data_IF_468648772407
#
_entry.id   IF_468648772407
#
_cell.length_a   1.000
_cell.length_b   1.000
_cell.length_c   1.000
_cell.angle_alpha   90.00
_cell.angle_beta   90.00
_cell.angle_gamma   90.00
#
_symmetry.space_group_name_H-M   'P 1'
#
loop_
_entity.id
_entity.type
_entity.pdbx_description
1 polymer ?
#
# COMPACT_ATOMS: atom_id res chain seq x y z
N UNK A 1 13.90 -8.21 -30.40
CA UNK A 1 14.37 -7.07 -30.43
C UNK A 1 14.04 -7.06 -28.20
N UNK A 2 14.54 -6.18 -27.69
CA UNK A 2 14.59 -6.12 -26.50
C UNK A 2 13.22 -5.58 -26.59
N UNK A 3 12.58 -5.80 -25.29
CA UNK A 3 10.97 -5.59 -24.83
C UNK A 3 10.67 -4.12 -24.35
N UNK A 4 9.86 -3.30 -24.77
CA UNK A 4 10.03 -1.94 -23.83
C UNK A 4 10.17 -1.93 -22.57
N UNK A 5 10.00 -2.81 -21.84
CA UNK A 5 10.08 -2.45 -20.26
C UNK A 5 11.67 -2.99 -19.97
N UNK A 6 12.19 -3.81 -20.84
CA UNK A 6 13.89 -3.97 -20.60
C UNK A 6 14.59 -2.95 -21.14
N UNK A 7 13.85 -1.94 -22.15
CA UNK A 7 14.64 -0.55 -22.30
C UNK A 7 14.21 0.46 -21.57
N UNK A 8 13.06 0.34 -20.82
CA UNK A 8 13.07 1.64 -20.16
C UNK A 8 13.91 1.71 -18.85
N UNK A 9 14.09 0.26 -18.52
CA UNK A 9 14.89 0.10 -17.11
C UNK A 9 16.22 0.27 -17.18
N UNK A 10 16.50 0.57 -18.66
CA UNK A 10 17.99 1.48 -19.04
C UNK A 10 18.46 3.10 -18.19
N UNK A 11 17.01 3.70 -18.41
CA UNK A 11 17.09 4.80 -18.55
C UNK A 11 15.66 5.40 -17.36
N UNK A 12 15.27 4.97 -16.76
CA UNK A 12 14.06 5.12 -15.60
C UNK A 12 14.15 4.24 -14.37
N UNK A 13 13.68 3.82 -13.57
CA UNK A 13 13.72 3.21 -12.49
C UNK A 13 12.49 2.69 -12.31
N UNK A 14 11.81 1.46 -12.70
CA UNK A 14 10.86 0.77 -12.67
C UNK A 14 9.81 0.55 -10.96
N UNK A 15 8.85 0.90 -11.00
CA UNK A 15 8.21 0.79 -9.53
C UNK A 15 6.89 0.19 -9.85
N UNK A 16 6.54 -0.73 -9.59
CA UNK A 16 5.40 -2.01 -9.04
C UNK A 16 4.41 -0.69 -8.60
N UNK A 17 3.06 -0.53 -9.09
CA UNK A 17 2.13 0.51 -8.50
C UNK A 17 0.75 -0.86 -7.90
N UNK A 18 0.88 -1.20 -6.91
CA UNK A 18 0.03 -2.49 -6.64
C UNK A 18 0.12 -3.02 -5.16
N UNK A 19 -0.88 -3.44 -4.53
CA UNK A 19 -0.43 -4.32 -3.46
C UNK A 19 -0.53 -5.71 -3.63
N UNK A 20 -0.62 -6.42 -4.74
CA UNK A 20 -0.66 -7.78 -5.05
C UNK A 20 0.75 -7.89 -5.24
N UNK A 21 1.03 -8.95 -3.96
CA UNK A 21 2.88 -9.18 -3.96
C UNK A 21 2.85 -9.98 -4.85
N UNK A 22 1.84 -11.24 -5.47
CA UNK A 22 2.47 -12.24 -6.20
C UNK A 22 2.83 -11.25 -7.62
N UNK A 23 1.75 -10.04 -7.87
CA UNK A 23 2.74 -9.25 -9.14
C UNK A 23 4.09 -8.92 -8.99
N UNK A 24 4.53 -8.39 -8.04
CA UNK A 24 5.77 -7.78 -7.15
C UNK A 24 6.75 -8.81 -7.72
N UNK A 25 5.95 -9.91 -6.99
CA UNK A 25 7.29 -11.14 -7.20
C UNK A 25 7.37 -11.54 -8.90
N UNK A 26 6.62 -11.82 -9.67
CA UNK A 26 6.47 -11.86 -11.00
C UNK A 26 7.46 -10.58 -11.69
N UNK A 27 6.97 -9.46 -11.16
CA UNK A 27 8.00 -8.16 -12.33
C UNK A 27 9.01 -7.86 -11.81
N UNK A 28 9.44 -8.03 -10.44
CA UNK A 28 10.93 -7.73 -9.62
C UNK A 28 11.54 -6.76 -9.73
N UNK A 29 10.31 -5.73 -9.24
CA UNK A 29 10.56 -3.91 -9.32
C UNK A 29 12.03 -3.78 -8.48
N UNK A 30 12.04 -2.58 -7.94
CA UNK A 30 13.37 -2.34 -7.36
C UNK A 30 12.38 -1.28 -6.16
N UNK A 31 11.52 -1.05 -6.69
CA UNK A 31 10.71 -0.11 -5.34
C UNK A 31 9.20 -0.52 -5.81
N UNK A 32 8.80 -0.39 -4.22
CA UNK A 32 6.50 -1.06 -4.99
C UNK A 32 6.11 0.30 -4.42
N UNK A 33 4.84 0.86 -4.52
CA UNK A 33 3.84 2.10 -4.54
C UNK A 33 2.54 0.88 -3.79
N UNK A 34 2.27 1.15 -2.34
CA UNK A 34 0.89 1.04 -2.33
C UNK A 34 0.19 2.29 -1.49
N UNK A 35 -1.26 2.04 -1.47
CA UNK A 35 -2.24 3.18 -1.57
C UNK A 35 -3.51 2.70 -1.09
N UNK A 36 -4.32 3.65 -0.33
CA UNK A 36 -5.32 2.80 0.10
C UNK A 36 -6.65 2.08 -0.69
N UNK A 37 -6.83 2.86 -1.42
CA UNK A 37 -7.25 1.72 -2.60
C UNK A 37 -6.59 0.53 -2.71
N UNK A 38 -5.26 0.15 -3.43
CA UNK A 38 -4.91 -0.85 -3.53
C UNK A 38 -4.23 -1.52 -2.15
N UNK A 39 -4.44 -1.51 -1.11
CA UNK A 39 -4.14 -2.30 0.10
C UNK A 39 -5.75 -3.02 0.26
N UNK A 40 -6.55 -1.97 0.28
CA UNK A 40 -8.27 -2.16 0.10
C UNK A 40 -8.69 -3.27 -1.04
N UNK A 41 -8.35 -3.19 -1.93
CA UNK A 41 -7.79 -4.53 -2.98
C UNK A 41 -7.38 -5.56 -2.52
N UNK A 42 -5.96 -5.57 -2.30
CA UNK A 42 -5.69 -7.28 -1.88
C UNK A 42 -5.89 -7.82 -0.46
N UNK A 43 -5.88 -6.44 0.38
CA UNK A 43 -6.67 -7.61 1.14
C UNK A 43 -7.95 -7.97 0.91
N UNK A 44 -8.52 -7.92 0.17
CA UNK A 44 -10.19 -8.84 -0.16
C UNK A 44 -9.61 -9.78 -1.02
N UNK A 45 -8.40 -10.42 -1.62
CA UNK A 45 -8.02 -11.34 -2.28
C UNK A 45 -8.32 -12.73 -1.75
N UNK A 46 -8.85 -13.70 -1.72
CA UNK A 46 -8.53 -14.67 -0.56
C UNK A 46 -7.04 -15.33 -0.70
N UNK A 47 -5.95 -14.85 -1.31
CA UNK A 47 -4.39 -15.48 -1.08
C UNK A 47 -3.78 -14.38 -0.26
N UNK A 48 -4.33 -13.46 0.44
CA UNK A 48 -3.68 -12.86 1.16
C UNK A 48 -4.81 -12.93 2.05
N UNK A 49 -5.75 -13.28 2.21
CA UNK A 49 -6.42 -13.88 3.77
C UNK A 49 -5.73 -14.05 5.04
N UNK A 50 -5.13 -15.08 5.12
CA UNK A 50 -3.47 -15.01 6.27
C UNK A 50 -2.96 -13.42 6.41
N UNK A 51 -2.92 -12.37 5.97
CA UNK A 51 -2.18 -11.54 6.13
C UNK A 51 -2.91 -10.71 7.16
N UNK A 52 -4.43 -10.16 6.42
CA UNK A 52 -5.65 -9.66 7.01
C UNK A 52 -5.73 -10.35 9.01
N UNK A 53 -5.92 -11.67 8.78
CA UNK A 53 -6.25 -12.44 9.54
C UNK A 53 -5.31 -12.61 10.89
N UNK A 54 -4.05 -13.22 10.52
CA UNK A 54 -3.15 -12.44 11.68
C UNK A 54 -2.72 -11.46 12.02
N UNK A 55 -3.06 -10.24 11.38
CA UNK A 55 -3.17 -8.81 11.41
C UNK A 55 -4.49 -8.50 12.82
N UNK A 56 -5.37 -8.85 12.61
CA UNK A 56 -6.78 -9.30 13.22
C UNK A 56 -6.29 -9.82 14.67
N UNK A 57 -5.37 -10.97 14.67
CA UNK A 57 -5.38 -11.80 15.82
C UNK A 57 -4.33 -11.27 16.73
N UNK A 58 -3.36 -10.71 16.02
CA UNK A 58 -2.40 -9.51 16.88
C UNK A 58 -2.81 -8.51 17.08
N UNK A 59 -3.82 -7.57 16.50
CA UNK A 59 -4.85 -6.81 16.97
C UNK A 59 -5.42 -7.06 18.21
N UNK A 60 -6.28 -8.20 18.12
CA UNK A 60 -7.28 -8.80 19.43
C UNK A 60 -6.20 -9.24 20.66
N UNK A 61 -4.83 -9.92 20.50
CA UNK A 61 -4.18 -9.98 21.14
C UNK A 61 -3.57 -8.55 21.71
N UNK A 62 -3.23 -7.45 21.40
CA UNK A 62 -2.42 -6.42 22.17
C UNK A 62 -3.88 -5.31 22.51
N UNK A 63 -4.90 -5.51 21.90
CA UNK A 63 -5.66 -4.40 22.92
C UNK A 63 -6.32 -4.50 24.06
N UNK A 64 -6.30 -6.21 24.66
CA UNK A 64 -6.47 -6.71 25.56
C UNK A 64 -7.54 -7.18 25.97
N UNK A 65 -8.72 -7.53 27.40
CA UNK A 65 -9.34 -9.05 27.50
C UNK A 65 -10.87 -7.71 26.98
N UNK A 66 -10.56 -6.32 27.42
CA UNK A 66 -11.86 -5.31 27.31
C UNK A 66 -11.84 -4.62 26.71
N UNK A 67 -11.53 -4.97 25.53
CA UNK A 67 -11.43 -4.20 24.20
C UNK A 67 -12.72 -4.72 22.83
N UNK A 68 -13.42 -3.76 22.43
CA UNK A 68 -14.57 -4.24 21.82
C UNK A 68 -14.00 -4.81 20.41
N UNK A 69 -15.01 -5.33 19.65
CA UNK A 69 -14.20 -5.54 18.58
C UNK A 69 -13.95 -4.50 17.44
N UNK A 70 -14.48 -3.34 17.50
CA UNK A 70 -14.15 -1.98 17.25
C UNK A 70 -12.60 -1.17 17.57
N UNK A 71 -12.45 -1.44 19.01
CA UNK A 71 -11.44 -1.62 18.96
C UNK A 71 -9.97 -2.15 18.24
N UNK A 72 -10.02 -3.76 18.23
CA UNK A 72 -9.06 -4.40 17.46
C UNK A 72 -9.05 -4.35 16.18
N UNK A 73 -10.61 -3.74 15.25
CA UNK A 73 -10.41 -3.73 13.85
C UNK A 73 -9.62 -2.37 13.73
N UNK A 74 -9.95 -1.44 14.56
CA UNK A 74 -9.66 -0.29 14.51
C UNK A 74 -7.83 0.01 14.29
N UNK A 75 -7.40 -0.84 15.35
CA UNK A 75 -5.81 -1.22 15.66
C UNK A 75 -5.43 -1.94 14.51
N UNK A 76 -6.13 -2.92 13.91
CA UNK A 76 -5.69 -3.73 13.24
C UNK A 76 -5.78 -2.86 11.57
N UNK A 77 -6.94 -2.21 11.24
CA UNK A 77 -6.68 -1.00 10.08
C UNK A 77 -5.07 -0.36 10.25
N UNK A 78 -4.70 -0.11 11.28
CA UNK A 78 -3.54 1.02 11.10
C UNK A 78 -2.33 0.41 11.26
N UNK A 79 -2.52 -1.03 11.21
CA UNK A 79 -1.58 -2.39 11.12
C UNK A 79 -1.38 -2.76 9.78
N UNK A 80 -2.68 -2.75 9.22
CA UNK A 80 -2.87 -4.06 7.99
C UNK A 80 -1.41 -3.22 6.83
N UNK A 81 -1.30 -2.16 6.71
CA UNK A 81 -0.93 -1.14 5.90
C UNK A 81 0.59 -1.52 5.52
N UNK A 82 1.12 -1.51 7.16
CA UNK A 82 2.58 -2.01 7.63
C UNK A 82 2.94 -3.50 7.46
N UNK A 83 1.98 -4.43 7.53
CA UNK A 83 1.89 -6.03 7.37
C UNK A 83 1.92 -6.19 6.08
N UNK A 84 1.18 -5.35 5.24
CA UNK A 84 1.42 -5.43 3.36
C UNK A 84 2.65 -5.24 2.90
N UNK A 85 3.29 -3.76 3.34
CA UNK A 85 4.49 -3.24 3.06
C UNK A 85 5.69 -4.25 3.80
N UNK A 86 5.71 -4.78 4.93
CA UNK A 86 6.47 -6.06 5.53
C UNK A 86 6.79 -7.32 4.41
N UNK A 87 5.88 -7.65 3.84
CA UNK A 87 5.72 -9.10 3.42
C UNK A 87 6.64 -8.26 1.48
N UNK A 88 5.98 -7.36 0.97
CA UNK A 88 6.50 -6.47 -0.22
C UNK A 88 7.83 -6.49 0.06
N UNK A 89 8.87 -5.46 1.03
CA UNK A 89 9.78 -5.34 1.67
C UNK A 89 10.75 -6.64 1.58
N UNK A 90 10.11 -7.93 1.75
CA UNK A 90 10.96 -9.23 1.88
C UNK A 90 11.18 -9.83 0.18
N UNK A 91 10.75 -8.82 -0.73
CA UNK A 91 10.95 -9.03 -2.18
C UNK A 91 11.64 -8.33 -2.78
N UNK A 92 11.04 -7.01 -2.49
CA UNK A 92 11.97 -5.72 -3.56
C UNK A 92 13.15 -5.49 -2.77
N UNK A 93 14.61 -5.11 -3.16
CA UNK A 93 15.65 -4.75 -3.01
C UNK A 93 15.29 -3.35 -2.66
N UNK A 94 14.70 -2.59 -2.74
CA UNK A 94 14.43 -0.84 -2.51
C UNK A 94 13.31 -0.28 -1.50
N UNK A 95 12.50 0.14 -1.80
CA UNK A 95 11.78 1.01 -0.79
C UNK A 95 10.09 0.35 -1.31
N UNK A 96 8.99 0.52 -0.37
CA UNK A 96 8.02 0.80 0.08
C UNK A 96 7.24 1.99 0.38
N UNK A 97 6.40 2.60 -0.27
CA UNK A 97 5.20 3.87 -0.57
C UNK A 97 4.54 3.07 0.64
N UNK A 98 4.22 3.59 1.78
CA UNK A 98 3.17 3.30 2.62
C UNK A 98 2.10 4.87 3.25
N UNK A 99 1.25 4.85 2.66
CA UNK A 99 0.50 6.10 2.80
C UNK A 99 -0.40 6.71 4.21
N UNK A 100 -0.24 7.47 4.70
CA UNK A 100 -1.03 8.16 5.94
C UNK A 100 -2.75 7.85 5.51
N UNK A 101 -3.21 7.48 6.29
CA UNK A 101 -4.80 8.26 6.95
C UNK A 101 -4.98 9.45 5.55
N UNK A 102 -5.80 9.60 4.39
CA UNK A 102 -6.19 10.45 3.86
C UNK A 102 -7.25 11.44 4.44
N UNK A 103 -7.69 11.25 5.47
CA UNK A 103 -8.59 11.71 6.19
C UNK A 103 -7.66 12.93 6.89
N UNK A 104 -6.25 12.93 7.11
CA UNK A 104 -5.64 13.89 7.85
C UNK A 104 -5.21 14.58 7.31
N UNK A 105 -5.09 14.54 5.54
CA UNK A 105 -4.46 15.40 4.26
C UNK A 105 -4.30 16.79 4.67
N UNK A 106 -5.65 17.39 5.76
CA UNK A 106 -5.46 19.15 6.09
C UNK A 106 -5.32 19.33 7.23
N UNK A 107 -4.85 18.05 7.89
CA UNK A 107 -3.92 18.50 9.59
C UNK A 107 -2.31 17.84 9.42
N UNK A 108 -1.68 18.70 9.50
CA UNK A 108 -0.43 18.77 9.57
C UNK A 108 0.47 17.76 11.16
N UNK A 109 -0.21 18.02 12.20
CA UNK A 109 -0.22 17.40 13.35
C UNK A 109 -0.34 15.93 12.95
N UNK A 110 -1.44 15.66 13.61
CA UNK A 110 -2.04 14.28 12.98
C UNK A 110 -1.23 13.51 11.68
N UNK A 111 -1.01 13.99 10.45
CA UNK A 111 -0.40 13.30 9.70
C UNK A 111 0.98 13.36 9.83
N UNK A 112 2.02 14.27 10.72
CA UNK A 112 3.24 14.12 11.87
C UNK A 112 2.99 12.63 12.61
N UNK A 113 1.84 12.63 13.29
CA UNK A 113 1.50 11.48 14.44
C UNK A 113 1.84 10.27 13.85
N UNK A 114 0.50 9.96 12.79
CA UNK A 114 0.60 8.89 11.80
C UNK A 114 1.76 8.57 11.39
N UNK A 115 2.25 9.48 10.61
CA UNK A 115 3.96 9.24 9.81
C UNK A 115 4.91 8.06 10.67
N UNK A 116 5.12 9.32 11.99
CA UNK A 116 6.13 8.41 13.25
C UNK A 116 5.48 6.90 13.32
N UNK A 117 4.21 6.98 13.66
CA UNK A 117 3.99 5.56 13.86
C UNK A 117 4.00 4.72 12.96
N UNK A 118 3.72 5.04 11.36
CA UNK A 118 3.78 3.79 10.62
C UNK A 118 5.51 3.81 10.72
N UNK A 119 6.50 4.57 10.61
CA UNK A 119 7.66 4.11 11.02
C UNK A 119 8.27 3.43 11.98
N UNK A 120 7.84 3.66 13.03
CA UNK A 120 7.88 2.85 14.45
C UNK A 120 7.82 1.51 13.94
N UNK A 121 6.30 1.38 13.50
CA UNK A 121 5.84 -0.03 13.34
C UNK A 121 6.82 -0.78 12.46
N UNK A 122 6.75 -0.15 11.44
CA UNK A 122 8.55 -0.86 10.81
C UNK A 122 9.91 -1.17 11.26
N UNK A 123 9.66 -0.27 12.45
CA UNK A 123 11.24 -0.47 13.36
C UNK A 123 11.12 -1.36 14.00
N UNK A 124 9.87 -2.16 14.63
CA UNK A 124 9.55 -2.49 15.53
C UNK A 124 9.42 -4.27 14.36
N UNK A 125 9.60 -4.59 13.44
CA UNK A 125 9.66 -5.44 12.35
C UNK A 125 11.03 -5.75 11.80
N UNK A 126 12.00 -4.74 12.51
CA UNK A 126 13.49 -4.72 12.30
C UNK A 126 13.89 -4.27 10.56
N UNK A 127 12.32 -3.20 10.41
CA UNK A 127 13.04 -2.99 9.18
C UNK A 127 13.21 -1.36 9.26
N UNK A 128 14.49 -0.83 8.46
CA UNK A 128 14.90 -0.03 8.45
C UNK A 128 14.44 1.37 7.92
N UNK A 129 14.20 2.84 8.62
CA UNK A 129 13.42 3.70 7.63
C UNK A 129 13.72 4.16 6.43
N UNK A 130 15.21 3.83 5.93
CA UNK A 130 15.46 4.05 4.60
C UNK A 130 14.87 3.10 3.71
N UNK A 131 14.35 2.40 3.94
CA UNK A 131 13.71 0.80 3.34
C UNK A 131 11.82 1.57 3.13
N UNK A 132 11.16 2.64 3.78
CA UNK A 132 10.23 3.25 3.52
C UNK A 132 10.20 4.67 3.32
N UNK A 133 9.19 5.11 2.30
CA UNK A 133 8.58 6.35 2.00
C UNK A 133 7.57 6.63 2.45
N UNK A 134 7.38 8.10 3.57
CA UNK A 134 5.75 8.29 4.22
C UNK A 134 5.06 8.64 2.55
N UNK A 135 3.99 8.32 2.79
CA UNK A 135 3.46 8.75 1.39
C UNK A 135 1.98 9.65 1.98
N UNK A 136 2.14 10.92 1.58
CA UNK A 136 1.16 11.99 1.46
C UNK A 136 0.66 12.77 0.85
N UNK A 137 -0.76 12.49 1.07
CA UNK A 137 -1.32 13.67 -0.30
C UNK A 137 -0.80 15.28 -0.29
N UNK A 138 -0.85 15.70 -1.44
CA UNK A 138 0.47 17.42 -1.89
C UNK A 138 -0.78 18.06 -1.44
N UNK A 139 -1.46 18.70 -0.39
CA UNK A 139 -1.77 19.74 -0.25
C UNK A 139 -0.62 20.50 0.73
N UNK A 140 -0.92 22.00 1.01
CA UNK A 140 -0.33 22.39 2.09
C UNK A 140 0.41 22.07 2.93
N UNK A 141 -1.02 21.66 3.97
CA UNK A 141 -0.14 21.17 5.36
C UNK A 141 -0.04 19.78 5.18
N UNK A 142 0.02 18.92 4.30
CA UNK A 142 0.89 17.17 3.89
C UNK A 142 2.25 17.64 3.43
N UNK A 143 2.68 18.53 2.38
CA UNK A 143 3.92 19.22 2.46
C UNK A 143 4.96 19.69 3.63
N UNK A 144 3.89 20.65 4.44
CA UNK A 144 4.45 21.40 5.79
C UNK A 144 5.01 20.19 6.80
N UNK A 145 4.22 19.39 7.08
CA UNK A 145 4.52 17.93 7.45
C UNK A 145 4.87 16.81 6.66
N UNK A 146 5.53 17.15 5.97
CA UNK A 146 6.44 16.07 5.23
C UNK A 146 7.59 16.75 5.55
N UNK A 147 7.93 18.41 4.80
CA UNK A 147 9.46 19.12 5.41
C UNK A 147 9.90 18.59 6.81
N UNK A 148 8.87 18.59 7.55
CA UNK A 148 9.58 18.22 9.30
C UNK A 148 9.86 16.65 9.32
N UNK A 149 9.41 16.06 8.68
CA UNK A 149 9.81 14.29 8.61
C UNK A 149 11.23 14.37 7.79
N UNK A 150 11.34 15.18 6.77
CA UNK A 150 12.43 15.05 5.93
C UNK A 150 13.39 15.56 6.81
N UNK A 151 13.20 16.51 7.73
CA UNK A 151 14.16 16.80 8.59
C UNK A 151 14.85 15.95 9.38
N UNK A 152 13.79 15.11 9.60
CA UNK A 152 14.14 14.18 10.91
C UNK A 152 14.65 13.11 10.12
N UNK A 153 14.83 12.43 8.99
CA UNK A 153 15.27 11.85 8.30
C UNK A 153 14.35 10.57 8.28
N UNK A 154 12.80 10.69 7.89
CA UNK A 154 11.71 9.86 7.44
C UNK A 154 11.32 10.52 6.19
N UNK A 155 11.81 9.82 4.97
CA UNK A 155 11.59 10.06 4.09
C UNK A 155 10.36 9.72 3.33
N UNK A 156 9.80 11.02 2.13
CA UNK A 156 8.32 11.44 1.86
C UNK A 156 8.33 10.95 0.40
N UNK A 157 6.70 10.75 -0.16
CA UNK A 157 6.35 10.21 -1.45
C UNK A 157 5.25 11.41 -1.52
N UNK A 158 5.66 12.14 -2.03
CA UNK A 158 4.04 13.47 -2.17
C UNK A 158 2.93 13.25 -3.06
N UNK A 159 1.93 12.73 -3.06
CA UNK A 159 0.89 11.72 -3.77
C UNK A 159 -0.12 12.76 -4.05
N UNK A 160 -0.74 12.73 -5.01
CA UNK A 160 -2.22 13.65 -5.53
C UNK A 160 -1.78 14.46 -5.95
N UNK A 161 -0.28 14.82 -6.58
CA UNK A 161 -0.11 16.05 -7.21
C UNK A 161 -0.51 16.04 -8.40
N UNK A 162 -0.82 17.57 -9.29
CA UNK A 162 -1.46 17.83 -10.19
C UNK A 162 -1.11 19.07 -10.81
N UNK A 163 -0.62 19.77 -10.46
CA UNK A 163 0.42 20.85 -10.95
C UNK A 163 1.28 21.28 -10.45
N UNK A 164 2.10 22.27 -11.05
CA UNK A 164 3.41 22.76 -10.68
C UNK A 164 3.66 23.24 -9.50
N UNK A 165 2.99 23.71 -9.23
CA UNK A 165 2.92 24.84 -8.11
C UNK A 165 3.04 23.68 -6.46
N UNK A 166 3.00 22.71 -6.72
CA UNK A 166 2.81 21.52 -5.50
C UNK A 166 3.91 20.81 -5.97
N UNK A 167 4.76 20.58 -7.40
CA UNK A 167 5.63 20.12 -7.19
C UNK A 167 7.01 20.88 -6.91
N UNK A 168 6.76 22.37 -7.32
CA UNK A 168 7.87 23.55 -6.66
C UNK A 168 8.09 23.94 -4.87
N UNK A 169 6.29 23.72 -4.77
CA UNK A 169 6.51 23.72 -3.18
C UNK A 169 7.01 22.20 -2.25
N UNK A 170 7.57 20.87 -3.14
CA UNK A 170 7.86 20.26 -2.40
C UNK A 170 9.33 20.11 -2.87
N UNK A 171 9.82 20.90 -3.60
CA UNK A 171 11.19 20.68 -4.10
C UNK A 171 11.80 21.69 -3.37
N UNK A 172 11.28 22.83 -2.86
CA UNK A 172 11.62 23.76 -1.95
C UNK A 172 11.79 23.66 -0.72
N UNK A 173 10.64 22.25 -0.22
CA UNK A 173 10.61 21.86 1.24
C UNK A 173 11.33 20.66 1.74
N UNK A 174 12.37 20.49 0.65
CA UNK A 174 13.53 19.43 0.78
C UNK A 174 13.30 17.87 0.28
N UNK A 175 11.68 17.81 -0.31
CA UNK A 175 10.78 16.37 -0.30
C UNK A 175 11.99 15.18 -1.04
N UNK A 176 11.85 13.97 -0.80
CA UNK A 176 12.42 13.16 -1.25
C UNK A 176 12.06 12.55 -2.60
N UNK A 177 10.95 12.65 -2.40
CA UNK A 177 10.05 12.20 -4.03
C UNK A 177 8.74 12.70 -3.63
N UNK A 178 8.46 12.63 -5.36
CA UNK A 178 6.92 13.15 -5.38
C UNK A 178 6.58 12.40 -6.82
N UNK A 179 4.96 11.85 -6.54
CA UNK A 179 4.10 11.31 -7.60
C UNK A 179 3.39 11.83 -7.91
N UNK A 180 3.45 12.76 -9.32
CA UNK A 180 2.29 13.12 -10.31
C UNK A 180 1.95 12.18 -10.69
N UNK A 181 0.19 12.42 -10.54
CA UNK A 181 -1.10 11.44 -11.46
C UNK A 181 -1.37 11.76 -12.63
N UNK A 182 -0.43 10.85 -14.03
CA UNK A 182 -1.09 11.43 -15.25
C UNK A 182 -2.04 11.04 -15.89
N UNK A 183 -2.34 9.88 -15.61
CA UNK A 183 -3.84 9.22 -16.38
C UNK A 183 -5.33 10.24 -15.52
N UNK A 184 -4.92 10.64 -14.23
CA UNK A 184 -5.82 11.51 -13.67
C UNK A 184 -6.16 12.50 -14.32
N UNK A 185 -4.94 13.74 -14.95
CA UNK A 185 -5.31 14.83 -15.53
C UNK A 185 -5.81 14.47 -16.84
N UNK A 186 -5.42 13.11 -17.54
CA UNK A 186 -6.30 12.80 -18.89
C UNK A 186 -7.76 12.87 -18.27
N UNK A 187 -8.49 12.18 -17.75
CA UNK A 187 -9.33 11.60 -17.19
C UNK A 187 -10.29 12.79 -16.81
N UNK A 188 -9.81 14.04 -16.16
CA UNK A 188 -10.13 15.52 -16.44
C UNK A 188 -10.52 15.89 -17.61
N UNK A 189 -8.84 16.08 -18.51
CA UNK A 189 -9.59 16.82 -19.49
C UNK A 189 -10.47 16.17 -20.45
N UNK A 190 -10.23 14.44 -20.55
CA UNK A 190 -11.64 14.03 -21.47
C UNK A 190 -12.90 14.61 -21.22
N UNK A 191 -12.94 14.36 -20.00
CA UNK A 191 -14.12 15.23 -19.07
C UNK A 191 -14.53 16.46 -19.83
N UNK A 192 -13.97 17.54 -19.27
CA UNK A 192 -14.19 18.53 -19.33
C UNK A 192 -14.40 19.25 -20.61
N UNK A 193 -13.35 18.84 -21.33
CA UNK A 193 -13.31 19.63 -23.00
C UNK A 193 -14.16 18.43 -24.26
N UNK A 194 -14.63 17.40 -23.47
CA UNK A 194 -15.73 16.39 -24.31
C UNK A 194 -14.71 15.42 -25.27
N UNK A 195 -13.53 15.16 -25.12
CA UNK A 195 -12.48 14.57 -26.05
C UNK A 195 -12.56 13.30 -25.66
N UNK A 196 -12.77 12.23 -26.44
CA UNK A 196 -12.51 10.41 -26.50
C UNK A 196 -11.14 10.46 -25.74
N UNK A 197 -10.22 11.19 -26.75
CA UNK A 197 -8.56 10.56 -26.13
C UNK A 197 -7.87 11.87 -26.81
N UNK A 198 -6.82 12.12 -26.41
CA UNK A 198 -5.23 12.48 -26.82
C UNK A 198 -4.32 11.83 -27.17
N UNK A 199 -3.72 12.02 -28.16
CA UNK A 199 -2.62 11.32 -28.91
C UNK A 199 -0.97 11.80 -27.91
N UNK A 200 -1.09 10.42 -27.93
CA UNK A 200 0.24 10.71 -26.66
C UNK A 200 0.98 11.40 -25.88
N UNK A 201 2.09 12.39 -27.05
CA UNK A 201 2.51 13.57 -27.07
C UNK A 201 1.59 14.77 -26.34
N UNK A 202 0.90 14.86 -26.69
CA UNK A 202 -0.68 15.97 -26.82
C UNK A 202 -1.25 15.63 -25.15
N UNK A 203 -0.87 14.85 -24.27
CA UNK A 203 -1.76 13.77 -23.03
C UNK A 203 -1.39 15.33 -22.21
N UNK A 204 -2.32 15.44 -21.45
CA UNK A 204 -1.92 16.93 -20.63
C UNK A 204 -1.32 16.46 -19.10
N UNK A 205 -1.20 15.01 -18.84
CA UNK A 205 -0.85 14.40 -17.40
C UNK A 205 0.76 14.33 -17.98
N UNK A 206 0.86 13.85 -19.30
CA UNK A 206 2.33 13.78 -19.89
C UNK A 206 2.87 15.13 -20.18
N UNK A 207 2.38 16.15 -20.49
CA UNK A 207 2.59 17.43 -20.27
C UNK A 207 3.54 18.00 -19.11
N UNK A 208 1.85 18.05 -17.95
CA UNK A 208 2.55 18.14 -17.19
C UNK A 208 3.53 17.36 -16.49
N UNK A 209 3.89 16.33 -16.28
CA UNK A 209 4.91 15.72 -15.61
C UNK A 209 6.36 16.03 -16.35
N UNK A 210 6.24 16.26 -17.66
CA UNK A 210 7.50 16.71 -18.24
C UNK A 210 7.67 18.29 -18.04
N UNK A 211 6.55 18.98 -17.86
CA UNK A 211 7.04 20.19 -17.44
C UNK A 211 7.46 20.21 -15.80
N UNK A 212 6.82 19.53 -15.15
CA UNK A 212 7.73 19.25 -13.44
C UNK A 212 9.31 18.53 -13.39
N UNK A 213 9.43 17.29 -14.53
CA UNK A 213 10.99 17.46 -14.55
C UNK A 213 11.73 17.92 -14.99
N UNK A 214 11.46 19.00 -16.09
CA UNK A 214 12.02 20.03 -16.76
C UNK A 214 12.78 20.92 -15.36
N UNK A 215 11.91 21.61 -14.59
CA UNK A 215 11.39 22.58 -13.72
C UNK A 215 12.87 22.02 -13.20
N UNK A 216 12.63 21.05 -12.55
CA UNK A 216 13.34 20.02 -11.57
C UNK A 216 14.23 19.81 -11.88
N UNK A 217 15.03 19.20 -12.84
CA UNK A 217 16.89 19.31 -13.81
C UNK A 217 17.14 20.73 -14.10
N UNK A 218 16.32 22.07 -14.58
CA UNK A 218 16.64 22.81 -14.38
C UNK A 218 17.84 23.60 -13.02
N UNK A 219 16.95 23.72 -12.13
CA UNK A 219 17.25 24.27 -10.96
C UNK A 219 18.29 23.61 -9.99
N UNK A 220 18.30 22.58 -10.23
CA UNK A 220 19.03 21.47 -9.69
C UNK A 220 18.16 21.03 -8.40
N UNK A 221 16.91 20.59 -8.58
CA UNK A 221 16.52 19.84 -7.26
C UNK A 221 16.81 18.67 -7.16
N UNK A 222 16.49 18.19 -5.90
CA UNK A 222 16.93 16.52 -5.85
C UNK A 222 16.05 15.51 -5.59
N UNK A 223 14.93 16.59 -5.62
CA UNK A 223 13.44 15.49 -5.84
C UNK A 223 12.93 14.29 -6.92
N UNK A 224 13.07 13.69 -5.79
CA UNK A 224 12.70 12.53 -7.09
C UNK A 224 11.56 12.74 -8.10
N UNK A 225 11.17 12.68 -9.29
CA UNK A 225 10.05 12.35 -10.20
C UNK A 225 9.60 11.09 -10.31
N UNK A 226 8.48 10.49 -10.13
CA UNK A 226 7.87 9.60 -10.43
C UNK A 226 6.66 9.54 -11.00
N UNK A 227 6.44 9.65 -11.98
CA UNK A 227 5.47 9.59 -12.97
C UNK A 227 4.38 8.64 -12.30
N UNK A 228 3.02 8.62 -12.21
CA UNK A 228 2.18 7.41 -11.72
C UNK A 228 0.84 7.69 -12.21
N UNK A 229 0.09 6.88 -11.95
CA UNK A 229 -1.46 6.02 -12.27
C UNK A 229 -1.73 6.07 -14.02
N UNK A 230 -0.98 6.07 -14.49
CA UNK A 230 -1.12 5.47 -16.00
C UNK A 230 -2.37 4.91 -16.34
N UNK A 231 -3.01 5.35 -17.75
CA UNK A 231 -3.97 4.88 -18.57
C UNK A 231 -3.62 3.42 -19.29
N UNK A 232 -2.40 4.43 -20.12
CA UNK A 232 -1.78 3.27 -21.55
C UNK A 232 -0.25 3.49 -21.08
N UNK A 233 0.10 2.54 -21.97
CA UNK A 233 1.37 2.21 -22.45
C UNK A 233 2.17 3.10 -23.43
N UNK A 234 1.04 4.74 -23.87
CA UNK A 234 1.70 5.51 -24.69
C UNK A 234 2.23 6.95 -23.64
N UNK A 235 1.26 7.29 -22.53
CA UNK A 235 1.80 8.10 -21.45
C UNK A 235 3.07 7.35 -20.88
N UNK A 236 3.11 6.18 -20.32
CA UNK A 236 4.78 5.44 -20.04
C UNK A 236 5.51 6.01 -20.94
N UNK A 237 5.69 5.66 -22.17
CA UNK A 237 6.47 5.64 -22.91
C UNK A 237 6.99 7.41 -23.68
N UNK A 238 5.94 8.11 -23.76
CA UNK A 238 6.31 9.69 -23.58
C UNK A 238 7.05 10.13 -22.23
N UNK A 239 7.28 9.28 -20.94
CA UNK A 239 7.68 9.86 -19.88
C UNK A 239 9.38 9.22 -19.93
N UNK A 240 9.79 8.50 -21.15
CA UNK A 240 11.03 7.45 -20.85
C UNK A 240 11.97 8.27 -20.27
N UNK A 241 12.85 8.37 -19.79
CA UNK A 241 14.02 9.00 -19.00
C UNK A 241 13.94 9.64 -17.67
N UNK A 242 12.48 9.42 -17.07
CA UNK A 242 12.09 10.22 -16.21
C UNK A 242 12.56 9.21 -14.93
N UNK A 243 12.93 10.28 -13.54
CA UNK A 243 13.62 9.43 -12.35
C UNK A 243 13.27 7.99 -12.18
N UNK A 244 11.60 7.78 -11.65
CA UNK A 244 10.98 6.71 -11.53
C UNK A 244 9.20 6.67 -12.49
N UNK A 245 9.11 5.48 -12.44
CA UNK A 245 7.26 5.50 -12.87
C UNK A 245 7.01 4.40 -12.21
N UNK A 246 6.00 4.77 -11.99
CA UNK A 246 5.04 3.43 -10.91
C UNK A 246 4.19 3.07 -11.72
N UNK A 247 4.21 1.81 -11.95
CA UNK A 247 3.54 0.98 -13.23
C UNK A 247 2.61 -0.12 -12.54
N UNK A 248 1.11 0.03 -12.74
CA UNK A 248 0.00 -1.22 -12.90
C UNK A 248 0.98 -2.47 -12.90
N UNK A 249 0.57 -3.86 -12.51
CA UNK A 249 1.06 -5.18 -13.08
C UNK A 249 0.72 -5.28 -14.27
N UNK A 250 -0.57 -4.60 -15.23
CA UNK A 250 -1.75 -4.75 -16.24
C UNK A 250 -0.22 -4.23 -17.33
N UNK A 251 -0.21 -2.70 -17.07
CA UNK A 251 0.90 -2.14 -17.88
C UNK A 251 2.30 -2.75 -18.39
N UNK A 252 2.41 -2.98 -16.98
CA UNK A 252 4.03 -3.84 -17.03
C UNK A 252 4.06 -5.05 -17.43
N UNK A 253 2.70 -5.72 -17.64
CA UNK A 253 2.94 -7.13 -18.81
C UNK A 253 3.20 -6.37 -20.30
N UNK A 254 1.88 -5.78 -20.33
CA UNK A 254 2.19 -5.24 -22.32
C UNK A 254 3.32 -4.37 -22.31
N UNK A 255 4.31 -3.61 -21.67
CA UNK A 255 5.02 -3.24 -21.93
C UNK A 255 6.26 -4.28 -22.04
N UNK A 256 6.29 -5.28 -20.75
CA UNK A 256 7.13 -6.64 -21.32
C UNK A 256 6.94 -7.43 -22.64
N UNK A 257 5.42 -7.48 -22.79
CA UNK A 257 5.30 -8.17 -23.72
C UNK A 257 5.14 -7.08 -25.41
N UNK A 258 5.83 -6.25 -25.47
CA UNK A 258 6.24 -5.72 -26.77
C UNK A 258 7.39 -5.08 -26.73
N UNK A 259 7.78 -5.65 -28.31
CA UNK A 259 8.91 -5.40 -28.68
C UNK A 259 8.80 -4.23 -29.52
N UNK A 260 8.97 -3.31 -29.62
CA UNK A 260 9.56 -1.62 -30.36
C UNK A 260 10.61 -0.95 -29.72
N UNK A 261 10.89 -0.08 -30.64
CA UNK A 261 12.35 1.05 -30.16
C UNK A 261 11.49 1.98 -29.18
N UNK A 262 12.44 1.84 -27.79
CA UNK A 262 11.51 2.75 -27.09
C UNK A 262 12.47 4.03 -27.18
N UNK A 263 12.35 5.53 -27.77
CA UNK A 263 13.67 6.45 -27.21
C UNK A 263 13.20 7.24 -25.91
N UNK A 264 14.20 7.59 -25.80
CA UNK A 264 14.03 8.43 -24.56
C UNK A 264 13.59 10.06 -24.42
N UNK A 265 12.48 10.49 -24.14
CA UNK A 265 12.43 11.63 -23.94
C UNK A 265 12.59 12.79 -23.20
N UNK A 266 12.79 12.04 -21.76
CA UNK A 266 13.13 13.24 -20.71
C UNK A 266 14.43 13.09 -20.34
N UNK A 267 15.56 13.87 -20.61
CA UNK A 267 17.06 14.40 -20.29
C UNK A 267 17.23 15.22 -19.48
N UNK A 268 18.01 15.40 -18.68
CA UNK A 268 18.08 15.80 -17.77
C UNK A 268 19.54 17.01 -18.35
N UNK A 269 20.08 16.91 -19.19
CA UNK A 269 21.40 17.73 -19.75
C UNK A 269 20.14 18.43 -20.84
N UNK A 270 19.41 18.50 -21.48
CA UNK A 270 18.18 19.09 -22.21
C UNK A 270 17.96 20.20 -21.40
N UNK A 271 16.78 19.50 -20.48
CA UNK A 271 16.37 20.42 -19.39
C UNK A 271 17.42 21.23 -18.33
N UNK A 272 18.68 20.73 -18.47
CA UNK A 272 19.31 21.86 -17.93
C UNK A 272 19.06 23.17 -18.24
N UNK A 273 19.56 23.13 -19.72
CA UNK A 273 19.61 23.99 -20.69
C UNK A 273 18.69 24.35 -20.98
N UNK A 274 17.25 24.33 -20.75
CA UNK A 274 16.14 25.12 -21.04
C UNK A 274 16.21 26.28 -20.44
N UNK A 275 15.35 27.46 -21.11
CA UNK A 275 14.84 28.60 -20.81
C UNK A 275 13.64 28.49 -19.38
N UNK A 276 13.95 28.70 -18.09
CA UNK A 276 12.70 28.78 -17.67
C UNK A 276 12.94 29.63 -16.22
N UNK A 277 11.40 30.34 -16.06
CA UNK A 277 11.55 31.31 -15.21
C UNK A 277 11.58 30.70 -14.10
N UNK A 278 12.09 30.67 -12.69
CA UNK A 278 12.16 30.64 -11.42
C UNK A 278 11.00 30.80 -11.05
N UNK A 279 10.29 30.23 -9.81
CA UNK A 279 9.53 30.73 -9.12
C UNK A 279 9.15 30.53 -7.58
N UNK A 280 8.92 30.91 -6.84
CA UNK A 280 9.24 30.48 -5.09
C UNK A 280 7.82 30.61 -4.66
N UNK A 281 7.22 29.26 -3.59
CA UNK A 281 6.18 29.25 -3.45
C UNK A 281 6.10 29.62 -1.85
N UNK A 282 5.76 30.76 -1.32
CA UNK A 282 4.92 30.90 -0.52
C UNK A 282 3.45 30.31 0.02
N UNK A 283 3.26 30.27 1.41
CA UNK A 283 1.68 30.00 1.22
C UNK A 283 1.08 30.68 0.58
N UNK A 284 1.31 31.69 0.24
CA UNK A 284 -0.15 32.77 -0.45
C UNK A 284 -0.03 32.19 -1.99
N UNK A 285 0.85 31.94 -2.51
CA UNK A 285 1.12 31.99 -3.97
C UNK A 285 0.63 30.76 -4.47
N UNK A 286 1.17 29.34 -3.64
CA UNK A 286 0.93 28.21 -3.24
C UNK A 286 -0.83 28.25 -3.36
N UNK A 287 -1.05 28.96 -2.92
CA UNK A 287 -2.91 28.67 -2.43
C UNK A 287 -3.49 29.55 -3.58
N UNK A 288 -3.01 30.55 -3.81
CA UNK A 288 -3.15 31.16 -4.78
C UNK A 288 -3.61 31.01 -6.73
N UNK A 289 -2.17 29.91 -6.96
CA UNK A 289 -1.99 29.10 -7.71
C UNK A 289 -2.70 27.76 -7.78
N UNK A 290 -2.86 27.60 -6.65
CA UNK A 290 -4.11 25.81 -6.76
C UNK A 290 -5.49 26.30 -6.96
N UNK A 291 -5.82 27.38 -6.45
CA UNK A 291 -6.96 27.87 -6.70
C UNK A 291 -7.77 28.23 -7.89
N UNK A 292 -6.54 29.10 -8.63
CA UNK A 292 -6.96 29.41 -10.67
C UNK A 292 -6.62 27.52 -11.27
N UNK A 293 -5.87 26.66 -10.38
CA UNK A 293 -5.85 25.37 -11.16
C UNK A 293 -7.11 24.20 -11.07
N UNK A 294 -8.65 24.97 -12.37
CA UNK A 294 -9.38 23.67 -11.20
C UNK A 294 -8.92 22.93 -11.21
N UNK A 295 -8.38 22.24 -12.05
CA UNK A 295 -7.74 20.20 -12.36
C UNK A 295 -7.60 20.17 -11.15
N UNK A 296 -6.27 20.60 -10.70
CA UNK A 296 -5.61 19.97 -10.04
C UNK A 296 -5.99 20.25 -8.69
N UNK A 297 -7.18 21.25 -8.33
CA UNK A 297 -7.83 21.68 -7.05
C UNK A 297 -9.02 20.41 -6.97
N UNK A 298 -10.23 20.42 -8.11
CA UNK A 298 -10.92 19.26 -8.17
C UNK A 298 -10.11 17.52 -8.59
N UNK A 299 -9.38 17.29 -8.68
CA UNK A 299 -8.66 16.38 -8.41
C UNK A 299 -7.80 15.74 -7.36
N UNK A 300 -7.18 16.90 -6.34
CA UNK A 300 -6.65 16.85 -5.39
C UNK A 300 -7.99 16.29 -4.02
N UNK A 301 -9.01 17.41 -4.20
CA UNK A 301 -10.62 16.97 -3.42
C UNK A 301 -10.69 15.71 -3.61
N UNK A 302 -11.20 15.15 -4.94
CA UNK A 302 -11.30 13.71 -5.73
C UNK A 302 -10.71 13.01 -4.87
N UNK A 303 -9.14 13.10 -5.02
CA UNK A 303 -8.10 11.43 -4.45
C UNK A 303 -8.90 11.82 -3.22
N UNK A 304 -8.51 12.86 -2.19
CA UNK A 304 -9.02 12.60 -0.72
C UNK A 304 -9.97 11.92 -0.46
N UNK A 305 -10.76 12.23 -1.20
CA UNK A 305 -12.08 11.43 -0.96
C UNK A 305 -12.21 10.31 -1.41
N UNK A 306 -11.91 10.06 -2.34
CA UNK A 306 -11.52 8.51 -2.93
C UNK A 306 -10.77 7.64 -2.15
N UNK A 307 -9.69 8.37 -1.38
CA UNK A 307 -9.15 7.25 -0.54
C UNK A 307 -9.36 6.80 1.03
N UNK A 308 -10.37 8.84 1.23
CA UNK A 308 -10.95 8.13 2.71
C UNK A 308 -12.29 7.33 2.32
N UNK A 309 -12.79 7.05 1.25
CA UNK A 309 -13.95 5.96 1.08
C UNK A 309 -13.46 5.18 1.16
N UNK A 310 -11.94 4.40 0.34
CA UNK A 310 -11.68 3.35 0.32
C UNK A 310 -11.01 3.01 2.11
N UNK A 311 -10.57 3.61 2.43
CA UNK A 311 -10.56 3.43 4.06
C UNK A 311 -11.67 3.04 4.96
N UNK A 312 -12.54 3.25 4.57
CA UNK A 312 -14.05 3.23 5.39
C UNK A 312 -13.91 1.93 4.78
N UNK A 313 -14.52 1.91 3.57
CA UNK A 313 -14.77 0.50 3.63
C UNK A 313 -13.39 -0.84 3.86
N UNK A 314 -12.48 -0.57 3.78
CA UNK A 314 -11.52 -1.23 4.43
C UNK A 314 -11.65 -1.73 5.85
N UNK A 315 -12.12 -0.52 7.00
CA UNK A 315 -12.67 -0.60 8.31
C UNK A 315 -13.80 -1.65 8.44
N UNK A 316 -14.66 -1.28 7.62
CA UNK A 316 -15.80 -2.06 7.71
C UNK A 316 -15.76 -3.68 7.03
N UNK A 317 -14.98 -3.58 6.15
CA UNK A 317 -14.57 -5.10 5.70
C UNK A 317 -13.78 -5.80 6.99
N UNK A 318 -12.62 -5.09 7.93
CA UNK A 318 -11.93 -5.56 8.45
C UNK A 318 -13.05 -6.13 9.80
N UNK A 319 -13.82 -5.30 10.09
CA UNK A 319 -14.65 -5.43 11.18
C UNK A 319 -15.22 -6.94 10.84
N UNK A 320 -15.86 -6.98 9.53
CA UNK A 320 -16.73 -7.85 9.23
C UNK A 320 -15.84 -9.33 9.13
N UNK A 321 -14.76 -9.94 8.85
CA UNK A 321 -13.54 -10.45 8.65
C UNK A 321 -13.35 -10.82 10.05
N UNK A 322 -13.29 -9.95 11.45
CA UNK A 322 -13.21 -10.28 12.96
C UNK A 322 -14.24 -10.67 13.61
N UNK A 323 -15.55 -10.38 12.99
CA UNK A 323 -16.83 -11.06 13.42
C UNK A 323 -16.99 -12.60 13.20
N UNK A 324 -16.21 -12.75 11.57
CA UNK A 324 -16.17 -14.13 10.92
C UNK A 324 -14.90 -14.93 11.38
N UNK A 325 -14.40 -14.70 11.92
CA UNK A 325 -13.36 -15.41 12.97
C UNK A 325 -13.65 -15.78 14.34
N UNK A 326 -14.17 -15.06 14.87
CA UNK A 326 -14.66 -14.96 16.22
C UNK A 326 -15.88 -16.44 16.38
N UNK A 327 -16.79 -15.79 15.25
CA UNK A 327 -17.69 -16.87 14.77
C UNK A 327 -17.06 -18.70 14.85
N UNK A 328 -15.70 -18.42 13.41
CA UNK A 328 -14.89 -19.46 13.43
C UNK A 328 -14.24 -20.30 14.39
N UNK A 329 -13.52 -19.57 15.40
CA UNK A 329 -13.42 -20.30 16.56
C UNK A 329 -15.09 -20.75 17.71
N UNK A 330 -15.80 -19.82 17.60
CA UNK A 330 -17.34 -20.26 18.47
C UNK A 330 -17.30 -21.89 17.53
N UNK A 331 -17.77 -21.64 16.50
CA UNK A 331 -18.08 -23.06 15.97
C UNK A 331 -16.66 -24.31 16.16
N UNK A 332 -15.72 -23.80 15.93
CA UNK A 332 -15.05 -25.08 16.17
C UNK A 332 -14.87 -25.40 17.63
N UNK A 333 -14.98 -24.70 18.85
CA UNK A 333 -14.96 -24.80 19.92
C UNK A 333 -16.23 -25.76 20.43
N UNK A 334 -17.54 -25.35 19.56
CA UNK A 334 -18.54 -26.04 20.20
C UNK A 334 -18.62 -27.32 19.68
N UNK A 335 -18.41 -27.57 18.00
CA UNK A 335 -17.65 -28.45 17.92
C UNK A 335 -16.73 -29.33 18.63
N UNK A 336 -15.98 -29.16 18.85
CA UNK A 336 -14.73 -29.75 19.91
C UNK A 336 -15.62 -30.07 21.17
N UNK A 337 -16.18 -29.62 21.66
CA UNK A 337 -17.49 -29.51 22.84
C UNK A 337 -18.10 -30.73 22.94
N UNK A 338 -19.10 -30.50 21.90
CA UNK A 338 -20.07 -32.07 21.31
C UNK A 338 -18.93 -32.65 20.88
N UNK A 339 -17.90 -33.02 20.05
CA UNK A 339 -17.40 -34.15 20.00
C UNK A 339 -16.98 -34.91 21.70
N UNK A 340 -16.21 -34.31 22.06
CA UNK A 340 -15.56 -34.23 23.06
C UNK A 340 -16.72 -35.18 24.30
N UNK A 341 -17.87 -34.29 24.17
CA UNK A 341 -19.09 -34.83 24.81
C UNK A 341 -19.63 -36.20 24.24
N UNK A 342 -19.74 -36.35 22.59
CA UNK A 342 -19.88 -37.70 22.31
C UNK A 342 -18.76 -38.63 22.65
N UNK A 343 -17.85 -38.62 23.04
CA UNK A 343 -16.89 -39.81 23.85
C UNK A 343 -16.84 -39.35 24.95
N UNK A 344 -17.30 -38.98 26.15
CA UNK A 344 -17.37 -38.81 27.68
C UNK A 344 -18.58 -39.27 28.14
N UNK A 345 -18.67 -40.75 27.82
CA UNK A 345 -19.90 -41.69 27.94
C UNK A 345 -20.24 -41.51 29.58
N UNK A 346 -19.71 -41.72 30.61
CA UNK A 346 -19.93 -41.45 32.12
C UNK A 346 -19.89 -40.08 32.62
N UNK A 347 -19.40 -38.82 31.41
CA UNK A 347 -19.61 -37.81 32.03
C UNK A 347 -18.72 -37.28 33.37
N UNK A 348 -17.72 -38.05 33.29
CA UNK A 348 -16.48 -37.68 34.72
C UNK A 348 -15.37 -36.50 34.12
N UNK A 349 -15.55 -35.92 32.49
CA UNK A 349 -15.06 -35.01 32.20
C UNK A 349 -13.83 -35.57 31.64
N UNK A 350 -13.66 -36.49 31.26
CA UNK A 350 -11.85 -37.31 30.39
C UNK A 350 -12.81 -38.60 29.31
N UNK A 351 -12.04 -38.75 28.87
CA UNK A 351 -12.23 -39.55 27.61
C UNK A 351 -11.27 -40.86 28.10
N UNK A 352 -12.01 -42.00 28.92
CA UNK A 352 -10.81 -43.18 28.90
C UNK A 352 -10.93 -44.07 27.66
N UNK A 353 -10.26 -45.16 27.72
CA UNK A 353 -9.81 -45.94 26.61
C UNK A 353 -10.95 -46.70 26.10
N UNK A 354 -11.81 -47.36 27.63
CA UNK A 354 -13.11 -48.02 27.00
C UNK A 354 -14.13 -46.83 26.17
N UNK A 355 -13.98 -45.56 26.12
CA UNK A 355 -14.99 -44.63 25.56
C UNK A 355 -14.64 -44.72 24.46
N UNK A 356 -12.53 -44.54 23.88
CA UNK A 356 -12.11 -44.12 22.84
C UNK A 356 -12.80 -44.96 21.54
N UNK A 357 -13.37 -44.88 20.83
CA UNK A 357 -14.09 -45.66 19.53
C UNK A 357 -12.73 -45.38 18.42
N UNK A 358 -11.70 -44.76 18.63
CA UNK A 358 -10.21 -45.02 17.80
C UNK A 358 -9.75 -46.10 17.83
N UNK A 359 -8.48 -46.07 17.05
CA UNK A 359 -7.27 -47.31 17.22
C UNK A 359 -6.49 -46.44 19.00
N UNK A 360 -5.84 -47.56 19.35
CA UNK A 360 -5.23 -47.33 20.34
C UNK A 360 -3.68 -46.32 19.93
N UNK A 361 -3.18 -46.71 18.99
CA UNK A 361 -2.15 -45.98 18.71
C UNK A 361 -2.81 -44.67 18.47
N UNK A 362 -3.88 -44.27 18.32
CA UNK A 362 -4.17 -42.79 18.31
C UNK A 362 -4.98 -42.16 19.70
N UNK A 363 -4.86 -43.16 20.21
CA UNK A 363 -5.17 -42.80 21.66
C UNK A 363 -3.73 -42.21 22.49
N UNK A 364 -2.87 -43.35 22.12
CA UNK A 364 -1.78 -43.03 22.87
C UNK A 364 -0.52 -41.87 22.28
N UNK A 365 -1.42 -41.16 21.25
CA UNK A 365 -0.37 -40.07 20.66
C UNK A 365 -1.19 -38.50 21.39
N UNK A 366 -2.47 -38.80 21.38
CA UNK A 366 -3.16 -37.67 22.07
C UNK A 366 -2.89 -37.34 23.67
N UNK A 367 -2.72 -38.58 24.16
CA UNK A 367 -2.48 -38.83 25.70
C UNK A 367 -1.33 -38.51 25.95
N UNK A 368 -1.11 -37.04 26.07
CA UNK A 368 0.26 -36.65 26.64
C UNK A 368 0.62 -36.31 27.68
N UNK A 369 0.30 -37.07 28.45
CA UNK A 369 0.87 -36.67 29.99
C UNK A 369 1.00 -38.58 30.11
N UNK A 370 0.04 -39.12 29.29
CA UNK A 370 0.37 -40.67 29.86
C UNK A 370 -0.38 -41.09 31.08
N UNK A 371 -1.30 -40.37 31.32
CA UNK A 371 -2.48 -40.59 32.81
C UNK A 371 -3.23 -42.02 31.90
N UNK A 372 -3.71 -41.99 30.88
CA UNK A 372 -4.77 -43.44 30.28
C UNK A 372 -5.72 -42.71 30.58
N UNK A 373 -6.47 -41.27 30.39
CA UNK A 373 -7.47 -40.93 30.06
C UNK A 373 -6.79 -39.63 29.46
N UNK A 374 -8.12 -39.14 28.13
CA UNK A 374 -7.55 -38.01 27.00
C UNK A 374 -8.68 -36.34 28.15
N UNK A 375 -7.91 -35.61 28.38
CA UNK A 375 -8.81 -34.14 29.09
C UNK A 375 -8.93 -33.52 27.36
N UNK A 376 -9.92 -32.47 27.69
CA UNK A 376 -10.29 -31.34 26.56
C UNK A 376 -9.28 -30.98 26.19
N UNK A 377 -8.11 -30.02 27.14
CA UNK A 377 -6.85 -29.57 26.04
C UNK A 377 -5.85 -30.80 25.74
N UNK A 378 -6.18 -31.96 25.82
CA UNK A 378 -4.86 -33.04 24.86
C UNK A 378 -5.89 -33.10 23.48
N UNK A 379 -7.18 -33.59 23.64
CA UNK A 379 -8.46 -33.51 22.61
C UNK A 379 -7.38 -32.55 22.02
N UNK A 380 -8.08 -31.02 21.90
CA UNK A 380 -7.46 -29.81 21.68
C UNK A 380 -6.31 -29.61 21.06
N UNK A 381 -5.21 -30.33 21.91
CA UNK A 381 -4.27 -30.12 21.20
C UNK A 381 -3.74 -31.07 19.97
N UNK A 382 -4.39 -32.00 20.14
CA UNK A 382 -4.12 -33.18 18.59
C UNK A 382 -4.83 -32.70 17.71
N UNK A 383 -6.33 -32.25 18.29
CA UNK A 383 -6.90 -32.48 16.62
C UNK A 383 -7.09 -30.97 15.83
N UNK A 384 -6.16 -30.00 16.54
CA UNK A 384 -5.28 -28.70 15.91
C UNK A 384 -4.45 -28.94 14.85
N UNK A 385 -3.35 -30.02 15.24
CA UNK A 385 -2.40 -30.55 13.93
C UNK A 385 -3.47 -31.62 12.56
N UNK A 386 -4.30 -31.77 13.13
CA UNK A 386 -4.77 -32.58 11.75
C UNK A 386 -5.93 -31.93 11.33
N UNK A 387 -6.53 -30.64 11.70
CA UNK A 387 -7.15 -29.83 10.75
C UNK A 387 -6.00 -28.57 10.34
N UNK A 388 -5.13 -28.50 10.16
CA UNK A 388 -3.85 -27.77 9.38
C UNK A 388 -3.52 -28.45 8.28
N UNK A 389 -3.91 -29.82 8.07
CA UNK A 389 -3.62 -30.32 6.90
C UNK A 389 -4.21 -30.80 6.11
N UNK A 390 -5.30 -30.54 6.33
CA UNK A 390 -6.53 -30.92 5.55
C UNK A 390 -7.07 -29.59 4.09
#
# INVERSE_FOLDING_TARGET
>A
MASLLEQLRQMTVVVADTGDIQAIEKFTPRDATTNPSLITAAAQMPQYQAIVDDTLLKAKADSGPAATDKDVANLAFNRLAVAFGHKILGIIPGRVSTEVDARLSYDTEATLTTARNIIEQYGELGISRDRVLIKIASTWEGIKAAEILEKEGIHCNLTLLFGLHQAIACAEAGITLISPFVGRILDWYKKDTGRDSYPAAEDPGVLSVTQIYNYYKKFGYNTEVMGASFRNVGEITELAGCDLLTISPQLLAQLDGTEADLPRQLDPAKAASMEIEKLSLDEATFRAMHERDRMAKEKLDEGIKGFSKALESLEDFLATRLVQLSQGEVMITHARDDLFKAYDLDGDGFITREEWLGTDAVFDALDLDHDGKLSPAEIGAGLGAAFQLA
#
